data_IF_509232106954
#
_entry.id   IF_509232106954
#
_cell.length_a   1.000
_cell.length_b   1.000
_cell.length_c   1.000
_cell.angle_alpha   90.00
_cell.angle_beta   90.00
_cell.angle_gamma   90.00
#
_symmetry.space_group_name_H-M   'P 1'
#
loop_
_entity.id
_entity.type
_entity.pdbx_description
1 polymer ?
#
# COMPACT_ATOMS: atom_id res chain seq x y z
N UNK A 1 28.39 -34.21 -29.48
CA UNK A 1 28.03 -33.74 -28.31
C UNK A 1 29.12 -33.34 -27.79
N UNK A 2 30.07 -31.85 -28.14
CA UNK A 2 31.32 -31.64 -27.34
C UNK A 2 30.97 -31.50 -25.78
N UNK A 3 32.52 -31.60 -24.83
CA UNK A 3 32.43 -31.53 -23.58
C UNK A 3 31.68 -30.28 -22.98
N UNK A 4 31.54 -29.26 -23.61
CA UNK A 4 31.04 -27.80 -23.21
C UNK A 4 29.46 -28.09 -23.17
N UNK A 5 28.71 -28.94 -23.99
CA UNK A 5 27.16 -29.18 -24.46
C UNK A 5 26.86 -29.79 -23.19
N UNK A 6 27.99 -30.83 -22.62
CA UNK A 6 27.48 -32.26 -21.64
C UNK A 6 27.34 -31.34 -20.19
N UNK A 7 28.73 -30.25 -20.10
CA UNK A 7 28.37 -29.32 -18.88
C UNK A 7 27.17 -28.41 -18.80
N UNK A 8 26.99 -27.48 -19.74
CA UNK A 8 25.97 -27.30 -20.01
C UNK A 8 24.27 -27.86 -19.69
N UNK A 9 24.24 -28.38 -20.30
CA UNK A 9 22.86 -29.62 -19.75
C UNK A 9 22.93 -30.10 -18.82
N UNK A 10 23.98 -30.37 -17.61
CA UNK A 10 24.04 -30.98 -16.80
C UNK A 10 24.15 -29.79 -15.42
N UNK A 11 24.31 -28.35 -15.81
CA UNK A 11 23.96 -27.51 -14.96
C UNK A 11 22.70 -26.84 -15.19
N UNK A 12 22.84 -27.03 -16.14
CA UNK A 12 20.56 -26.22 -16.65
C UNK A 12 19.89 -26.69 -15.92
N UNK A 13 19.82 -28.07 -15.56
CA UNK A 13 18.47 -28.29 -15.10
C UNK A 13 18.48 -27.66 -13.12
N UNK A 14 19.20 -28.25 -12.49
CA UNK A 14 19.73 -27.89 -11.56
C UNK A 14 19.78 -26.23 -10.79
N UNK A 15 20.45 -25.96 -12.00
CA UNK A 15 20.12 -23.99 -11.91
C UNK A 15 18.88 -23.61 -12.03
N UNK A 16 18.01 -24.24 -13.42
CA UNK A 16 16.43 -23.94 -13.44
C UNK A 16 15.74 -23.73 -12.14
N UNK A 17 15.98 -26.00 -11.49
CA UNK A 17 15.44 -26.21 -10.08
C UNK A 17 15.91 -24.88 -9.44
N UNK A 18 17.08 -24.76 -9.00
CA UNK A 18 17.15 -23.38 -8.20
C UNK A 18 16.40 -22.33 -7.97
N UNK A 19 16.30 -22.08 -9.47
CA UNK A 19 16.18 -20.34 -9.39
C UNK A 19 14.19 -20.51 -9.34
N UNK A 20 13.66 -21.89 -9.61
CA UNK A 20 12.28 -22.16 -8.78
C UNK A 20 11.72 -22.19 -7.83
N UNK A 21 12.88 -22.67 -7.01
CA UNK A 21 12.81 -22.69 -5.22
C UNK A 21 13.40 -21.45 -4.61
N UNK A 22 14.41 -20.79 -5.32
CA UNK A 22 15.19 -19.86 -4.02
C UNK A 22 14.10 -18.61 -4.48
N UNK A 23 13.95 -18.02 -5.68
CA UNK A 23 13.28 -16.66 -5.86
C UNK A 23 11.68 -16.70 -5.20
N UNK A 24 10.95 -17.92 -5.54
CA UNK A 24 9.76 -18.11 -4.64
C UNK A 24 10.06 -18.04 -3.12
N UNK A 25 10.76 -18.78 -2.53
CA UNK A 25 11.19 -18.90 -1.42
C UNK A 25 11.42 -17.24 -0.71
N UNK A 26 12.62 -16.21 -1.23
CA UNK A 26 13.10 -14.94 -1.01
C UNK A 26 11.82 -14.12 -1.48
N UNK A 27 10.96 -13.98 -2.17
CA UNK A 27 9.76 -13.31 -2.41
C UNK A 27 8.97 -13.57 -1.27
N UNK A 28 8.91 -14.73 -0.53
CA UNK A 28 7.89 -15.23 0.34
C UNK A 28 8.70 -14.86 1.96
N UNK A 29 9.91 -15.05 2.08
CA UNK A 29 10.23 -14.46 3.32
C UNK A 29 10.41 -12.64 3.11
N UNK A 30 10.82 -12.04 2.13
CA UNK A 30 10.58 -10.84 2.02
C UNK A 30 9.43 -10.29 2.65
N UNK A 31 8.09 -10.65 1.78
CA UNK A 31 6.59 -10.54 2.06
C UNK A 31 6.22 -10.98 3.66
N UNK A 32 6.59 -12.06 4.36
CA UNK A 32 6.47 -12.25 5.39
C UNK A 32 6.75 -12.33 6.78
N UNK A 33 8.71 -12.13 6.10
CA UNK A 33 9.32 -12.08 7.63
C UNK A 33 10.14 -10.72 7.42
N UNK A 34 10.85 -10.07 6.24
CA UNK A 34 11.60 -8.73 6.28
C UNK A 34 10.24 -7.64 6.61
N UNK A 35 9.58 -7.83 6.00
CA UNK A 35 8.53 -6.00 5.33
C UNK A 35 7.96 -6.56 6.84
N UNK A 36 7.27 -7.15 7.68
CA UNK A 36 6.84 -7.29 9.01
C UNK A 36 7.71 -6.54 10.13
N UNK A 37 9.13 -7.33 10.04
CA UNK A 37 9.78 -6.28 11.05
C UNK A 37 10.72 -5.09 11.32
N UNK A 38 10.00 -4.63 10.14
CA UNK A 38 10.36 -3.00 9.55
C UNK A 38 9.36 -1.95 9.95
N UNK A 39 8.56 -2.81 10.90
CA UNK A 39 7.12 -1.88 11.32
C UNK A 39 6.96 -2.03 13.26
N UNK A 40 6.20 -1.15 13.62
CA UNK A 40 6.05 -1.51 15.18
C UNK A 40 5.52 -2.81 15.23
N UNK A 41 5.98 -3.69 16.35
CA UNK A 41 4.77 -4.75 16.94
C UNK A 41 2.88 -4.88 17.36
N UNK A 42 3.30 -3.69 17.69
CA UNK A 42 1.90 -2.75 17.92
C UNK A 42 1.33 -2.28 17.31
N UNK A 43 1.80 -2.02 16.02
CA UNK A 43 0.87 -1.50 14.87
C UNK A 43 0.29 -2.52 13.45
N UNK A 44 -0.83 -2.23 13.54
CA UNK A 44 -1.81 -2.69 12.59
C UNK A 44 -1.28 -2.40 10.95
N UNK A 45 -0.71 -3.17 10.53
CA UNK A 45 -0.23 -2.66 8.80
C UNK A 45 -1.16 -3.35 8.00
N UNK A 46 -1.75 -2.64 7.17
CA UNK A 46 -2.41 -2.67 5.53
C UNK A 46 -1.60 -2.43 4.80
N UNK A 47 -1.81 -2.97 3.83
CA UNK A 47 -2.08 -2.53 2.25
C UNK A 47 -2.38 -2.58 1.43
N UNK A 48 -2.83 -1.64 1.17
CA UNK A 48 -3.55 -0.87 -0.12
C UNK A 48 -3.46 -1.07 -1.30
N UNK A 49 -4.03 -1.40 -2.53
CA UNK A 49 -3.36 -1.54 -3.71
C UNK A 49 -4.22 -0.77 -4.56
N UNK A 50 -4.13 0.49 -5.46
CA UNK A 50 -4.66 0.91 -6.04
C UNK A 50 -4.50 0.83 -7.87
N UNK A 51 -6.01 0.98 -8.36
CA UNK A 51 -5.53 0.87 -9.73
C UNK A 51 -7.08 1.34 -10.03
N UNK A 52 -6.24 2.16 -11.63
CA UNK A 52 -7.37 2.79 -11.90
C UNK A 52 -8.76 2.16 -12.92
N UNK A 53 -8.85 0.51 -12.67
CA UNK A 53 -9.83 -0.11 -13.46
C UNK A 53 -10.05 -1.15 -12.50
N UNK A 54 -9.91 -1.46 -11.63
CA UNK A 54 -9.98 -2.47 -10.41
C UNK A 54 -10.12 -1.74 -9.32
N UNK A 55 -10.10 -0.81 -8.89
CA UNK A 55 -10.16 -0.16 -7.31
C UNK A 55 -9.36 -0.04 -6.40
N UNK A 56 -9.46 -0.09 -5.25
CA UNK A 56 -9.05 -0.75 -4.11
C UNK A 56 -8.81 -1.76 -3.60
N UNK A 57 -7.91 -2.41 -3.51
CA UNK A 57 -8.12 -3.83 -2.72
C UNK A 57 -6.35 -3.90 -2.09
N UNK A 58 -7.05 -4.77 -0.77
CA UNK A 58 -6.15 -4.85 0.19
C UNK A 58 -4.86 -6.26 -0.38
N UNK A 59 -5.33 -7.25 -1.05
CA UNK A 59 -3.82 -7.92 -1.84
C UNK A 59 -3.62 -7.00 -3.69
N UNK A 60 -2.69 -7.87 -3.83
CA UNK A 60 -2.28 -6.97 -5.13
C UNK A 60 -3.33 -8.11 -6.18
N UNK A 61 -3.24 -7.19 -7.25
CA UNK A 61 -4.04 -7.90 -8.57
C UNK A 61 -2.64 -8.02 -9.50
N UNK A 62 -3.20 -9.83 -9.72
CA UNK A 62 -2.07 -10.28 -10.41
C UNK A 62 -3.04 -11.02 -11.71
N UNK A 63 -2.24 -11.18 -12.87
CA UNK A 63 -3.01 -12.04 -13.71
C UNK A 63 -3.70 -13.03 -13.67
N UNK A 64 -2.91 -13.86 -12.47
CA UNK A 64 -3.97 -14.80 -12.09
C UNK A 64 -5.03 -15.10 -11.28
N UNK A 65 -4.99 -13.68 -10.30
CA UNK A 65 -6.24 -13.88 -9.65
C UNK A 65 -7.90 -12.64 -10.28
N UNK A 66 -6.74 -12.00 -11.33
CA UNK A 66 -7.78 -11.20 -12.27
C UNK A 66 -8.73 -12.21 -13.42
N UNK A 67 -8.34 -13.17 -13.59
CA UNK A 67 -8.50 -14.23 -14.22
C UNK A 67 -9.43 -15.37 -13.78
N UNK A 68 -9.49 -15.47 -12.39
CA UNK A 68 -10.26 -16.01 -11.78
C UNK A 68 -10.79 -15.40 -10.89
N UNK A 69 -11.25 -14.00 -11.80
CA UNK A 69 -12.42 -12.99 -11.05
C UNK A 69 -12.67 -13.21 -9.73
N UNK A 70 -11.25 -13.79 -9.07
CA UNK A 70 -10.74 -13.50 -7.78
C UNK A 70 -9.89 -12.01 -6.89
N UNK A 71 -11.07 -10.81 -7.62
CA UNK A 71 -10.09 -9.62 -7.25
C UNK A 71 -11.45 -8.87 -6.11
N UNK A 72 -11.30 -8.76 -5.36
CA UNK A 72 -12.29 -8.47 -4.13
C UNK A 72 -11.79 -6.84 -3.55
N UNK A 73 -12.99 -5.97 -3.81
CA UNK A 73 -13.04 -4.50 -3.86
C UNK A 73 -12.88 -4.22 -2.56
N UNK A 74 -12.01 -3.63 -1.89
CA UNK A 74 -11.64 -3.20 -0.54
C UNK A 74 -12.87 -2.35 0.18
N UNK A 75 -13.96 -3.13 0.51
CA UNK A 75 -15.16 -2.50 1.11
C UNK A 75 -14.62 -2.07 2.94
N UNK A 76 -14.12 -2.59 4.03
CA UNK A 76 -13.87 -2.60 4.97
C UNK A 76 -12.59 -2.67 5.61
N UNK A 77 -12.30 -1.77 6.55
CA UNK A 77 -10.59 -2.11 7.24
C UNK A 77 -11.51 -2.01 8.63
N UNK A 78 -11.42 -3.03 9.62
CA UNK A 78 -11.78 -3.15 10.96
C UNK A 78 -10.16 -3.09 11.98
N UNK A 79 -10.40 -2.24 13.03
CA UNK A 79 -9.70 -2.19 14.20
C UNK A 79 -10.01 -1.62 15.39
N UNK A 80 -9.12 -1.74 16.27
CA UNK A 80 -9.77 -1.14 17.98
C UNK A 80 -9.47 0.21 18.34
N UNK A 81 -10.33 0.39 18.64
CA UNK A 81 -10.16 1.61 19.37
C UNK A 81 -8.74 1.90 20.33
N UNK A 82 -7.48 2.78 19.99
CA UNK A 82 -6.26 2.78 20.19
C UNK A 82 -5.12 2.26 19.49
N UNK A 83 -5.81 1.48 18.60
CA UNK A 83 -4.63 0.86 17.67
C UNK A 83 -4.05 2.00 17.01
N UNK A 84 -2.48 2.00 16.68
CA UNK A 84 -1.91 2.37 15.92
C UNK A 84 -2.09 1.45 14.64
N UNK A 85 -2.17 2.56 13.48
CA UNK A 85 -2.57 1.94 12.26
C UNK A 85 -1.71 2.50 11.24
N UNK A 86 -1.35 1.40 10.44
CA UNK A 86 -0.04 2.04 8.96
C UNK A 86 -0.51 1.85 8.03
N UNK A 87 -0.68 2.59 7.28
CA UNK A 87 -1.99 2.47 5.84
C UNK A 87 -0.63 2.37 4.32
N UNK A 88 0.09 1.50 4.22
CA UNK A 88 0.84 1.25 3.17
C UNK A 88 0.19 1.20 1.43
N UNK A 89 0.04 2.37 1.09
CA UNK A 89 -0.80 2.95 -0.42
C UNK A 89 0.51 2.57 -1.41
N UNK A 90 -0.08 1.89 -2.27
CA UNK A 90 0.10 1.66 -3.64
C UNK A 90 0.03 1.62 -5.03
N UNK A 91 0.40 2.26 -5.73
CA UNK A 91 -0.77 2.39 -7.34
C UNK A 91 0.37 1.29 -8.13
N UNK A 92 -0.46 0.89 -8.76
CA UNK A 92 0.13 -0.32 -10.21
C UNK A 92 0.18 0.65 -11.21
N UNK A 93 -0.52 1.36 -11.73
CA UNK A 93 -1.07 2.17 -12.59
C UNK A 93 -0.64 3.64 -12.46
N UNK A 94 -1.35 4.50 -12.53
CA UNK A 94 -1.96 6.26 -12.27
C UNK A 94 -1.80 6.83 -11.18
N UNK A 95 -1.26 7.56 -10.94
CA UNK A 95 -1.66 8.52 -9.69
C UNK A 95 -2.99 8.68 -9.10
N UNK A 96 -3.26 8.08 -8.09
CA UNK A 96 -5.07 8.18 -7.15
C UNK A 96 -4.05 9.36 -5.95
N UNK A 97 -5.24 9.53 -5.13
CA UNK A 97 -5.47 10.33 -3.73
C UNK A 97 -5.53 9.21 -2.75
N UNK A 98 -5.58 9.90 -1.68
CA UNK A 98 -6.20 8.87 0.06
C UNK A 98 -6.39 9.99 0.95
N UNK A 99 -7.86 9.85 1.35
CA UNK A 99 -7.78 11.13 2.32
C UNK A 99 -8.92 10.22 3.49
N UNK A 100 -8.84 10.92 4.92
CA UNK A 100 -9.31 10.18 5.93
C UNK A 100 -9.63 10.90 6.70
N UNK A 101 -10.17 12.21 6.41
CA UNK A 101 -10.27 13.24 7.21
C UNK A 101 -10.75 13.51 8.88
N UNK A 102 -11.44 12.22 9.12
CA UNK A 102 -11.98 12.40 10.86
C UNK A 102 -10.52 12.35 11.41
N UNK A 103 -9.31 12.13 10.64
CA UNK A 103 -8.24 11.54 11.54
C UNK A 103 -7.11 12.62 10.69
N UNK A 104 -7.15 13.68 10.13
CA UNK A 104 -6.47 14.69 10.21
C UNK A 104 -5.67 14.15 8.87
N UNK A 105 -5.97 13.33 8.08
CA UNK A 105 -5.53 12.83 6.86
C UNK A 105 -6.26 13.51 5.75
N UNK A 106 -6.13 14.43 4.99
CA UNK A 106 -6.68 15.58 4.05
C UNK A 106 -6.54 15.14 2.88
N UNK A 107 -4.84 14.87 2.49
CA UNK A 107 -4.81 14.41 0.95
C UNK A 107 -3.29 13.88 0.90
N UNK A 108 -2.94 12.62 0.51
CA UNK A 108 -2.28 11.73 0.38
C UNK A 108 -1.79 11.73 -0.97
N UNK A 109 -0.77 11.98 -1.93
CA UNK A 109 -0.70 11.59 -3.07
C UNK A 109 -0.10 10.35 -3.50
N UNK A 110 -0.52 9.49 -4.20
CA UNK A 110 0.11 8.27 -4.35
C UNK A 110 0.35 7.84 -5.80
N UNK A 111 1.69 7.62 -5.61
CA UNK A 111 2.23 7.93 -7.37
C UNK A 111 2.19 6.31 -7.79
N UNK A 112 2.72 6.00 -8.78
CA UNK A 112 2.55 4.89 -9.54
C UNK A 112 3.90 4.31 -8.93
N UNK A 113 4.43 3.00 -8.96
CA UNK A 113 5.75 2.75 -8.34
C UNK A 113 5.87 3.09 -7.28
N UNK A 114 6.05 4.25 -6.44
CA UNK A 114 6.56 4.97 -4.89
C UNK A 114 5.50 4.05 -4.33
N UNK A 115 5.76 3.80 -2.48
CA UNK A 115 5.11 3.56 -1.90
C UNK A 115 4.80 4.96 -1.22
N UNK A 116 3.56 4.85 -0.81
CA UNK A 116 3.08 5.87 0.76
C UNK A 116 2.47 5.55 1.45
N UNK A 117 3.22 6.11 2.63
CA UNK A 117 2.45 5.44 4.03
C UNK A 117 1.72 6.50 4.79
N UNK A 118 0.73 6.20 5.54
CA UNK A 118 -0.07 7.29 6.71
C UNK A 118 -0.19 6.25 8.00
N UNK A 119 0.28 6.59 8.81
CA UNK A 119 0.63 6.21 10.27
C UNK A 119 -0.49 7.36 11.21
N UNK A 120 -1.11 7.00 11.79
CA UNK A 120 -2.09 6.99 12.68
C UNK A 120 -2.83 6.40 13.75
N UNK A 121 -3.53 7.25 15.02
CA UNK A 121 -3.53 5.96 16.09
C UNK A 121 -5.53 5.89 15.90
N UNK A 122 -5.59 4.87 15.97
CA UNK A 122 -7.74 5.22 15.89
C UNK A 122 -8.26 5.53 17.11
N UNK A 123 -8.05 6.65 17.70
CA UNK A 123 -8.63 7.18 18.44
C UNK A 123 -10.22 7.49 19.18
N UNK A 124 -11.15 7.19 17.84
CA UNK A 124 -12.27 7.89 17.77
C UNK A 124 -13.45 6.46 17.02
N UNK A 125 -14.11 5.70 17.74
CA UNK A 125 -14.84 4.84 17.55
C UNK A 125 -15.73 5.33 16.95
N UNK A 126 -16.61 4.49 15.53
CA UNK A 126 -17.04 4.51 14.27
C UNK A 126 -16.83 3.64 12.96
N UNK A 127 -17.41 4.45 12.08
CA UNK A 127 -16.98 3.91 10.74
C UNK A 127 -17.09 5.27 10.33
N UNK A 128 -16.02 5.33 9.29
CA UNK A 128 -15.25 6.53 8.62
C UNK A 128 -14.75 6.23 7.44
N UNK A 129 -15.17 6.81 6.53
CA UNK A 129 -14.94 7.06 4.95
C UNK A 129 -13.60 7.19 4.92
N UNK A 130 -13.05 6.87 3.99
CA UNK A 130 -11.48 7.45 3.37
C UNK A 130 -11.88 6.73 1.44
N UNK A 131 -11.44 7.66 1.40
CA UNK A 131 -11.48 7.65 -0.19
C UNK A 131 -10.45 8.25 -1.43
N UNK A 132 -10.48 7.82 -2.59
CA UNK A 132 -9.33 8.06 -3.60
C UNK A 132 -10.10 9.75 -4.13
N UNK A 133 -8.97 11.18 -3.94
CA UNK A 133 -8.94 12.20 -4.28
C UNK A 133 -8.87 12.91 -5.89
N UNK A 134 -8.20 12.02 -6.12
CA UNK A 134 -7.51 12.42 -7.52
C UNK A 134 -8.55 11.31 -8.82
N UNK A 135 -9.04 11.73 -9.88
CA UNK A 135 -9.89 11.16 -10.81
C UNK A 135 -8.86 11.04 -12.01
N UNK A 136 -8.71 8.88 -11.22
CA UNK A 136 -7.75 8.13 -11.78
C UNK A 136 -8.60 7.20 -12.86
N UNK A 137 -9.29 7.00 -13.34
CA UNK A 137 -10.22 5.73 -14.32
C UNK A 137 -11.46 5.99 -14.17
N UNK A 138 -12.06 4.76 -14.59
CA UNK A 138 -13.57 4.25 -14.71
C UNK A 138 -13.88 3.88 -13.71
N UNK A 139 -13.64 3.63 -12.34
CA UNK A 139 -13.97 3.24 -11.15
C UNK A 139 -13.77 4.20 -9.90
N UNK A 140 -13.29 5.43 -10.19
CA UNK A 140 -12.79 6.21 -9.42
C UNK A 140 -13.89 6.62 -8.74
N UNK A 141 -15.26 6.50 -9.07
CA UNK A 141 -16.56 6.86 -7.62
C UNK A 141 -16.65 6.09 -6.81
N UNK A 142 -15.82 4.57 -7.48
CA UNK A 142 -16.01 3.06 -6.44
C UNK A 142 -14.56 2.84 -5.31
N UNK A 143 -13.78 3.73 -5.72
CA UNK A 143 -12.54 4.22 -4.75
C UNK A 143 -12.99 4.79 -3.62
N UNK A 144 -13.51 3.70 -2.63
CA UNK A 144 -13.68 4.31 -0.66
C UNK A 144 -14.09 2.98 -0.09
N UNK A 145 -13.37 3.05 0.76
CA UNK A 145 -13.90 1.86 1.50
C UNK A 145 -14.20 2.29 3.17
N UNK A 146 -14.64 1.90 4.22
CA UNK A 146 -14.85 1.65 5.57
C UNK A 146 -13.50 2.12 6.37
N UNK A 147 -13.18 2.82 7.14
CA UNK A 147 -12.55 2.47 8.63
C UNK A 147 -13.25 2.24 9.80
N UNK A 148 -13.42 1.02 10.14
CA UNK A 148 -14.33 0.91 11.15
C UNK A 148 -13.61 0.65 12.67
N UNK A 149 -13.70 1.50 13.48
CA UNK A 149 -13.08 1.33 14.99
C UNK A 149 -13.70 1.16 15.75
N UNK A 150 -13.69 -0.28 16.25
CA UNK A 150 -14.59 -0.32 17.38
C UNK A 150 -14.31 -0.81 18.86
N UNK A 151 -14.79 -0.43 19.98
CA UNK A 151 -14.42 0.03 21.18
C UNK A 151 -12.97 -1.70 21.18
N UNK A 152 -12.27 -1.67 22.34
CA UNK A 152 -11.21 -2.28 22.86
C UNK A 152 -11.81 -3.37 23.74
N UNK A 153 -12.05 -4.68 23.28
CA UNK A 153 -12.45 -5.64 24.56
C UNK A 153 -11.53 -5.86 25.28
N UNK A 154 -10.10 -5.20 25.37
CA UNK A 154 -8.95 -5.56 26.29
C UNK A 154 -8.67 -4.80 27.03
N UNK A 155 -9.50 -3.98 28.07
CA UNK A 155 -8.57 -2.89 28.65
C UNK A 155 -7.24 -2.48 29.22
N UNK A 156 -6.20 -2.38 28.23
CA UNK A 156 -5.11 -1.53 28.36
C UNK A 156 -5.27 -0.47 27.50
N UNK A 157 -5.30 0.34 28.39
CA UNK A 157 -4.87 1.87 27.54
C UNK A 157 -3.26 1.83 27.50
N UNK A 158 -2.18 1.48 26.39
CA UNK A 158 -1.44 2.48 26.25
C UNK A 158 -1.32 3.67 25.61
N UNK A 159 -1.02 4.39 26.55
CA UNK A 159 -0.94 5.60 26.94
C UNK A 159 -0.04 6.12 24.92
N UNK A 160 -0.60 6.07 24.23
CA UNK A 160 0.48 6.38 23.18
C UNK A 160 0.45 7.78 23.40
N UNK A 161 2.17 8.57 23.07
CA UNK A 161 2.40 9.61 22.96
C UNK A 161 1.94 10.05 21.48
N UNK A 162 0.76 10.88 21.02
CA UNK A 162 0.65 11.35 19.75
C UNK A 162 2.15 11.58 19.40
N UNK A 163 2.49 11.02 18.33
CA UNK A 163 3.20 11.50 17.28
C UNK A 163 2.69 12.36 16.52
N UNK A 164 3.49 13.91 16.58
CA UNK A 164 3.10 14.93 16.08
C UNK A 164 3.40 14.66 14.37
N UNK A 165 2.55 14.57 13.45
CA UNK A 165 2.47 14.55 12.28
C UNK A 165 3.37 15.58 11.97
N UNK A 166 5.00 15.19 11.51
CA UNK A 166 5.34 16.59 10.13
C UNK A 166 5.04 16.61 9.41
N UNK A 167 4.59 17.46 9.29
CA UNK A 167 4.14 18.33 7.25
C UNK A 167 4.84 17.48 6.53
N UNK A 168 4.83 16.95 5.52
CA UNK A 168 5.61 16.63 4.06
C UNK A 168 6.46 18.02 4.12
N UNK A 169 7.79 17.58 4.34
CA UNK A 169 9.09 18.14 3.92
C UNK A 169 8.52 19.05 2.40
N UNK A 170 8.44 20.52 2.13
CA UNK A 170 8.15 21.12 0.68
C UNK A 170 8.66 20.28 -0.25
N UNK A 171 7.82 19.86 -1.31
CA UNK A 171 8.44 19.86 -2.75
C UNK A 171 9.74 20.65 -2.94
N UNK A 172 11.22 20.47 -2.96
CA UNK A 172 12.18 20.85 -3.42
C UNK A 172 11.97 21.20 -4.62
N UNK A 173 12.39 22.79 -4.92
CA UNK A 173 11.85 23.21 -5.92
C UNK A 173 12.38 22.95 -7.40
N UNK A 174 11.73 21.61 -7.93
CA UNK A 174 12.67 21.60 -9.72
C UNK A 174 12.89 22.86 -10.33
N UNK A 175 13.41 22.49 -11.69
CA UNK A 175 13.76 23.58 -12.37
C UNK A 175 12.43 24.53 -13.38
N UNK A 176 11.35 24.22 -13.11
CA UNK A 176 10.01 24.92 -13.39
C UNK A 176 9.21 25.99 -13.03
N UNK A 177 10.29 27.02 -12.74
CA UNK A 177 9.68 28.08 -12.13
C UNK A 177 10.12 29.16 -13.30
N UNK A 178 9.27 28.81 -14.43
CA UNK A 178 9.47 29.36 -15.64
C UNK A 178 8.08 29.99 -16.14
N UNK A 179 7.94 31.49 -15.79
CA UNK A 179 6.86 32.24 -15.83
C UNK A 179 5.93 31.97 -17.17
N UNK A 180 4.86 32.43 -17.14
CA UNK A 180 3.99 32.50 -18.18
C UNK A 180 2.94 33.83 -17.69
N UNK A 181 4.06 35.11 -17.33
CA UNK A 181 2.67 36.23 -16.70
C UNK A 181 3.40 36.84 -18.28
N UNK A 182 2.07 37.23 -18.86
CA UNK A 182 1.56 38.62 -19.39
C UNK A 182 1.85 38.57 -20.57
N UNK A 183 1.49 38.55 -22.13
CA UNK A 183 0.51 39.25 -23.01
C UNK A 183 -0.68 39.58 -23.35
N UNK A 184 -1.59 39.86 -22.87
CA UNK A 184 -2.07 41.50 -23.29
C UNK A 184 -3.04 42.08 -21.93
#
# INVERSE_FOLDING_TARGET
MNTLDRIVSRLALPAVLLTLIVVPASAWWYERVHLPSQYPKDAKVFTIWYSGDHGMTLNRITAYNYWLKAVNLLEEIRVEKGDRVILRLISSDVYHGFALPPFGINEVLVKPGELAEVDFVADKVGSFLFYCTILCGLVHQDMKANLTVVESQGGKIARAEHPTHKPPSKPSSGPWSGGLAAQL
#
